data_IF_369962403056
#
_entry.id   IF_369962403056
#
_cell.length_a   1.000
_cell.length_b   1.000
_cell.length_c   1.000
_cell.angle_alpha   90.00
_cell.angle_beta   90.00
_cell.angle_gamma   90.00
#
_symmetry.space_group_name_H-M   'P 1'
#
loop_
_entity.id
_entity.type
_entity.pdbx_description
1 polymer ?
#
# COMPACT_ATOMS: atom_id res chain seq x y z
N UNK A 1 6.66 24.10 -11.87
CA UNK A 1 4.96 23.60 -12.03
C UNK A 1 5.85 21.65 -12.11
N UNK A 2 4.67 21.17 -11.29
CA UNK A 2 4.79 20.38 -11.39
C UNK A 2 4.23 19.30 -12.78
N UNK A 3 4.50 18.23 -12.76
CA UNK A 3 3.50 17.33 -14.25
C UNK A 3 3.06 16.08 -13.33
N UNK A 4 3.08 15.65 -12.42
CA UNK A 4 2.63 14.35 -11.56
C UNK A 4 2.42 15.13 -10.17
N UNK A 5 1.46 14.49 -9.60
CA UNK A 5 1.18 15.13 -7.89
C UNK A 5 1.47 13.51 -7.21
N UNK A 6 1.76 13.48 -6.36
CA UNK A 6 2.11 12.03 -5.74
C UNK A 6 1.91 12.79 -4.06
N UNK A 7 1.50 11.19 -3.10
CA UNK A 7 1.65 11.52 -1.66
C UNK A 7 2.04 10.16 -1.02
N UNK A 8 2.79 9.88 0.10
CA UNK A 8 2.41 8.79 0.79
C UNK A 8 1.15 8.18 1.31
N UNK A 9 0.74 7.03 1.22
CA UNK A 9 -0.42 6.16 1.41
C UNK A 9 -0.47 5.50 2.69
N UNK A 10 -0.15 5.71 3.93
CA UNK A 10 0.12 5.38 4.91
C UNK A 10 -1.02 5.48 6.02
N UNK A 11 -2.23 5.26 5.42
CA UNK A 11 -3.19 5.51 6.03
C UNK A 11 -3.75 4.20 6.77
N UNK A 12 -4.40 4.80 7.96
CA UNK A 12 -5.44 3.19 8.68
C UNK A 12 -6.42 2.73 7.91
N UNK A 13 -6.33 1.46 8.26
CA UNK A 13 -7.50 0.29 7.39
C UNK A 13 -8.40 1.10 7.03
N UNK A 14 -9.15 1.88 8.25
CA UNK A 14 -10.68 2.55 8.32
C UNK A 14 -11.25 3.70 7.69
N UNK A 15 -9.59 4.63 7.38
CA UNK A 15 -9.96 5.63 6.91
C UNK A 15 -9.79 6.37 5.31
N UNK A 16 -9.42 5.43 4.40
CA UNK A 16 -8.91 5.51 2.94
C UNK A 16 -9.59 6.35 2.44
N UNK A 17 -10.84 6.09 2.51
CA UNK A 17 -12.06 7.17 1.82
C UNK A 17 -12.24 8.42 2.36
N UNK A 18 -11.83 8.43 3.41
CA UNK A 18 -11.43 10.10 3.88
C UNK A 18 -10.53 10.65 3.42
N UNK A 19 -9.27 10.04 3.40
CA UNK A 19 -8.63 10.59 3.21
C UNK A 19 -8.47 10.89 1.61
N UNK A 20 -9.02 9.90 0.49
CA UNK A 20 -8.67 10.09 -0.96
C UNK A 20 -9.57 11.11 -1.63
N UNK A 21 -10.83 11.42 -0.57
CA UNK A 21 -11.87 12.20 -0.70
C UNK A 21 -10.90 13.91 -0.48
N UNK A 22 -10.33 13.61 0.51
CA UNK A 22 -8.99 15.55 1.13
C UNK A 22 -8.37 15.67 -0.57
N UNK A 23 -7.27 14.37 -0.99
CA UNK A 23 -6.71 14.35 -1.93
C UNK A 23 -7.04 14.30 -3.50
N UNK A 24 -8.65 13.79 -3.35
CA UNK A 24 -9.22 14.48 -4.96
C UNK A 24 -9.74 16.07 -5.30
N UNK A 25 -10.01 16.12 -3.84
CA UNK A 25 -10.00 18.27 -4.04
C UNK A 25 -8.61 18.55 -4.65
N UNK A 26 -7.62 18.12 -4.39
CA UNK A 26 -6.28 18.37 -4.89
C UNK A 26 -6.18 18.36 -6.21
N UNK A 27 -6.26 16.82 -6.25
CA UNK A 27 -5.80 16.37 -7.88
C UNK A 27 -6.77 17.40 -9.09
N UNK A 28 -8.17 17.44 -8.68
CA UNK A 28 -9.16 18.18 -9.63
C UNK A 28 -8.64 19.70 -9.11
N UNK A 29 -8.65 20.10 -8.47
CA UNK A 29 -8.18 21.70 -8.71
C UNK A 29 -6.85 21.93 -9.60
N UNK A 30 -6.06 21.15 -9.95
CA UNK A 30 -4.74 21.16 -9.99
C UNK A 30 -4.23 20.27 -11.89
N UNK A 31 -5.72 19.23 -11.89
CA UNK A 31 -5.39 18.78 -13.05
C UNK A 31 -4.71 17.89 -13.38
N UNK A 32 -3.92 17.07 -12.72
CA UNK A 32 -2.80 16.70 -13.08
C UNK A 32 -2.83 15.10 -12.31
N UNK A 33 -1.94 13.95 -12.99
CA UNK A 33 -1.75 12.49 -12.29
C UNK A 33 -1.24 12.89 -11.42
N UNK A 34 -1.82 11.65 -10.67
CA UNK A 34 -1.63 11.48 -9.51
C UNK A 34 -1.32 9.73 -9.29
N UNK A 35 -0.45 9.75 -7.88
CA UNK A 35 0.30 8.52 -7.76
C UNK A 35 0.38 7.98 -5.94
N UNK A 36 0.14 7.29 -5.28
CA UNK A 36 0.96 7.06 -4.13
C UNK A 36 2.12 6.54 -4.48
N UNK A 37 3.56 7.30 -4.29
CA UNK A 37 4.83 7.49 -4.02
C UNK A 37 5.53 5.97 -3.32
N UNK A 38 4.95 5.92 -2.19
CA UNK A 38 4.55 5.00 -0.95
C UNK A 38 3.42 4.97 -0.29
N UNK A 39 3.53 3.23 -0.49
CA UNK A 39 1.70 2.74 0.44
C UNK A 39 2.28 1.51 1.19
N UNK A 40 2.32 1.32 2.40
CA UNK A 40 2.66 -0.06 3.48
C UNK A 40 2.33 -0.25 4.72
N UNK A 41 1.89 -1.48 4.98
CA UNK A 41 1.62 -1.58 6.21
C UNK A 41 2.46 -3.26 6.83
N UNK A 42 3.32 -2.99 8.13
CA UNK A 42 3.52 -4.04 8.32
C UNK A 42 3.06 -5.42 8.93
N UNK A 43 3.67 -6.51 9.02
CA UNK A 43 3.23 -7.71 9.34
C UNK A 43 3.05 -7.91 10.67
N UNK A 44 2.30 -6.77 11.07
CA UNK A 44 2.45 -6.67 12.52
C UNK A 44 1.08 -6.30 13.06
N UNK A 45 0.57 -7.32 14.33
CA UNK A 45 -0.47 -6.89 14.83
C UNK A 45 -0.89 -5.35 15.30
N UNK A 46 -2.18 -4.44 14.45
CA UNK A 46 -2.71 -2.83 15.12
C UNK A 46 -1.54 -2.16 13.89
N UNK A 47 -0.49 -2.61 12.94
CA UNK A 47 0.08 -1.84 11.92
C UNK A 47 -0.87 -1.38 11.58
N UNK A 48 -2.40 -2.17 10.87
CA UNK A 48 -3.31 -1.36 10.02
C UNK A 48 -3.86 -0.17 10.32
N UNK A 49 -3.92 -0.01 11.65
CA UNK A 49 -4.25 0.83 12.49
C UNK A 49 -3.89 2.21 12.44
N UNK A 50 -2.11 2.24 12.21
CA UNK A 50 -1.15 2.98 12.53
C UNK A 50 0.59 2.39 11.76
N UNK A 51 -0.11 2.45 10.17
CA UNK A 51 0.47 2.07 9.23
C UNK A 51 1.99 2.57 9.40
N UNK A 52 1.87 3.98 9.20
CA UNK A 52 3.04 5.02 9.30
C UNK A 52 4.13 4.68 10.30
N UNK A 53 3.44 4.17 11.62
CA UNK A 53 4.54 4.15 12.79
C UNK A 53 5.31 2.74 12.62
N UNK A 54 6.87 2.38 12.41
CA UNK A 54 7.48 1.69 11.79
C UNK A 54 8.01 1.15 13.07
N UNK A 55 7.46 1.77 14.76
CA UNK A 55 8.30 1.15 15.66
C UNK A 55 6.80 0.38 16.38
N UNK A 56 5.95 -0.06 15.57
CA UNK A 56 4.62 -0.83 16.42
C UNK A 56 5.25 -2.01 17.02
N UNK A 57 4.98 -2.47 18.25
CA UNK A 57 5.26 -3.88 18.78
C UNK A 57 4.17 -5.04 18.22
N UNK A 58 4.09 -6.10 18.55
CA UNK A 58 3.35 -7.02 18.25
C UNK A 58 3.66 -8.41 17.93
N UNK A 59 2.65 -9.02 17.93
CA UNK A 59 3.09 -10.51 17.14
C UNK A 59 2.80 -10.60 15.59
N UNK A 60 3.04 -11.22 15.31
CA UNK A 60 3.68 -10.75 13.70
C UNK A 60 2.05 -11.62 12.68
N UNK A 61 1.83 -10.76 12.00
CA UNK A 61 0.38 -10.93 11.59
C UNK A 61 0.52 -10.89 9.87
N UNK A 62 0.70 -11.35 9.62
CA UNK A 62 0.59 -11.10 7.90
C UNK A 62 -1.02 -10.95 7.28
N UNK A 63 -1.71 -11.74 7.99
CA UNK A 63 -3.22 -11.17 7.75
C UNK A 63 -3.57 -9.71 7.60
N UNK A 64 -3.36 -9.46 8.51
CA UNK A 64 -3.76 -7.93 8.92
C UNK A 64 -2.85 -7.01 8.26
N UNK A 65 -1.76 -7.17 7.67
CA UNK A 65 -0.89 -6.77 6.61
C UNK A 65 -1.72 -6.76 5.24
N UNK A 66 -2.36 -7.86 4.51
CA UNK A 66 -3.11 -8.27 3.23
C UNK A 66 -4.02 -7.71 3.66
N UNK A 67 -5.14 -7.79 4.99
CA UNK A 67 -6.18 -6.84 4.85
C UNK A 67 -6.15 -5.79 4.62
N UNK A 68 -4.93 -4.73 5.01
CA UNK A 68 -4.19 -3.52 4.73
C UNK A 68 -4.62 -3.16 3.65
N UNK A 69 -4.13 -4.10 2.58
CA UNK A 69 -4.08 -4.02 0.90
C UNK A 69 -4.96 -3.99 0.69
N UNK A 70 -5.28 -4.94 0.87
CA UNK A 70 -6.94 -5.50 -0.11
C UNK A 70 -8.31 -4.09 0.42
N UNK A 71 -7.62 -3.52 1.27
CA UNK A 71 -8.57 -2.61 1.55
C UNK A 71 -8.60 -1.00 1.02
N UNK A 72 -7.30 -0.91 0.79
CA UNK A 72 -6.52 0.29 0.03
C UNK A 72 -6.41 0.29 -1.22
N UNK A 73 -6.74 -1.29 -1.92
CA UNK A 73 -6.99 -1.16 -3.43
C UNK A 73 -8.32 -1.09 -3.82
N UNK A 74 -9.24 -1.98 -2.95
CA UNK A 74 -10.81 -1.77 -3.11
C UNK A 74 -11.28 0.23 -2.97
N UNK A 75 -10.78 0.68 -1.72
CA UNK A 75 -11.01 1.93 -1.83
C UNK A 75 -10.44 2.84 -3.04
N UNK A 76 -9.36 2.86 -3.55
CA UNK A 76 -8.67 3.40 -4.80
C UNK A 76 -9.35 2.86 -6.02
N UNK A 77 -10.15 2.10 -6.24
CA UNK A 77 -10.32 1.26 -7.52
C UNK A 77 -11.62 2.31 -7.73
N UNK A 78 -12.45 2.65 -6.50
CA UNK A 78 -13.09 3.53 -6.97
C UNK A 78 -12.73 5.17 -7.48
N UNK A 79 -11.87 5.37 -7.89
CA UNK A 79 -11.29 6.51 -7.90
C UNK A 79 -10.09 6.36 -9.21
N UNK A 80 -11.08 6.88 -10.66
CA UNK A 80 -9.93 6.60 -11.56
C UNK A 80 -8.77 7.32 -11.68
N UNK A 81 -8.74 8.42 -10.79
CA UNK A 81 -7.70 9.36 -10.54
C UNK A 81 -6.62 8.85 -9.90
N UNK A 82 -6.55 7.70 -9.58
CA UNK A 82 -5.50 7.23 -8.67
C UNK A 82 -4.89 6.64 -10.04
N UNK A 83 -3.47 6.64 -10.26
CA UNK A 83 -2.47 6.32 -11.40
C UNK A 83 -1.94 4.75 -10.65
N UNK A 84 -1.60 4.73 -9.59
CA UNK A 84 -0.35 3.64 -9.14
C UNK A 84 -0.13 3.71 -7.54
N UNK A 85 0.49 2.99 -7.37
CA UNK A 85 1.27 2.73 -5.98
C UNK A 85 2.75 2.54 -6.20
N UNK A 86 3.90 2.61 -5.15
CA UNK A 86 5.01 2.05 -4.88
C UNK A 86 4.72 1.71 -3.38
N UNK A 87 5.25 0.32 -3.49
CA UNK A 87 4.73 -0.90 -2.66
C UNK A 87 6.23 -0.62 -1.62
N UNK A 88 5.74 -0.38 -0.40
CA UNK A 88 6.65 -0.31 0.89
C UNK A 88 6.54 -1.59 1.62
N UNK A 89 7.47 -2.82 1.44
CA UNK A 89 8.25 -2.82 0.89
C UNK A 89 8.39 -4.24 -0.06
N UNK A 90 9.81 -3.87 -0.59
CA UNK A 90 9.90 -4.94 -1.89
C UNK A 90 11.76 -4.44 -1.81
N UNK A 91 12.08 -5.84 -1.04
CA UNK A 91 13.44 -5.73 -0.83
C UNK A 91 14.27 -6.17 -2.12
N UNK A 92 15.68 -5.55 -2.85
CA UNK A 92 16.05 -5.75 -4.05
C UNK A 92 16.86 -6.70 -4.05
N UNK A 93 17.09 -7.47 -2.58
CA UNK A 93 18.13 -8.64 -2.84
C UNK A 93 17.15 -9.99 -2.95
N UNK A 94 16.40 -10.26 -2.71
CA UNK A 94 15.33 -11.21 -3.29
C UNK A 94 15.13 -11.65 -4.65
N UNK A 95 15.70 -10.99 -5.05
CA UNK A 95 16.20 -11.15 -7.25
C UNK A 95 17.23 -12.39 -7.11
N UNK A 96 17.66 -12.82 -5.98
CA UNK A 96 18.79 -14.40 -5.74
C UNK A 96 18.08 -15.70 -6.08
N UNK A 97 17.32 -15.39 -5.62
CA UNK A 97 16.14 -16.75 -5.24
C UNK A 97 16.19 -17.24 -3.56
N UNK A 98 16.62 -16.37 -3.54
CA UNK A 98 17.11 -16.92 -1.48
C UNK A 98 15.21 -16.91 -0.86
N UNK A 99 15.15 -17.98 -0.27
CA UNK A 99 13.82 -18.51 0.28
C UNK A 99 13.14 -17.14 1.39
N UNK A 100 11.73 -16.46 1.48
CA UNK A 100 11.39 -15.21 2.02
C UNK A 100 11.63 -15.95 3.62
N UNK A 101 12.04 -14.86 4.28
CA UNK A 101 12.07 -14.72 5.72
C UNK A 101 10.96 -13.95 6.07
N UNK A 102 10.12 -14.49 6.83
CA UNK A 102 8.77 -13.99 7.67
C UNK A 102 9.56 -13.45 8.84
N UNK A 103 9.09 -11.92 8.67
CA UNK A 103 9.77 -10.90 9.67
C UNK A 103 8.53 -9.76 9.99
N UNK A 104 8.40 -9.33 11.35
CA UNK A 104 7.67 -8.20 11.64
C UNK A 104 7.83 -7.12 10.73
N UNK A 105 7.94 -6.50 9.78
CA UNK A 105 8.39 -5.58 9.05
C UNK A 105 7.69 -5.31 7.77
N UNK A 106 7.77 -4.20 6.56
CA UNK A 106 7.33 -3.72 5.95
C UNK A 106 6.90 -5.12 4.37
N UNK A 107 8.52 -5.80 4.44
CA UNK A 107 8.35 -6.38 3.31
C UNK A 107 7.12 -7.48 3.41
N UNK A 108 6.80 -7.47 1.92
CA UNK A 108 6.01 -8.21 1.44
C UNK A 108 6.15 -9.44 0.48
N UNK A 109 7.20 -9.79 0.64
CA UNK A 109 7.26 -10.94 -0.23
C UNK A 109 7.70 -12.36 0.56
N UNK A 110 6.77 -13.11 -0.03
CA UNK A 110 6.89 -14.44 0.87
C UNK A 110 5.56 -14.52 1.99
N UNK A 111 4.81 -13.25 2.08
CA UNK A 111 3.70 -13.26 2.54
C UNK A 111 2.53 -13.13 2.05
N UNK A 112 1.25 -13.05 3.03
CA UNK A 112 -0.44 -12.71 1.88
C UNK A 112 -0.59 -11.52 1.44
N UNK A 113 0.49 -10.83 1.47
CA UNK A 113 0.27 -9.64 1.12
C UNK A 113 0.47 -9.33 -0.01
N UNK A 114 1.65 -10.34 -0.41
CA UNK A 114 2.02 -10.30 -2.11
C UNK A 114 0.72 -11.14 -2.81
N UNK A 115 0.36 -11.99 -2.49
CA UNK A 115 -0.46 -12.56 -3.65
C UNK A 115 -1.53 -11.46 -3.25
N UNK A 116 -2.39 -10.70 -2.56
CA UNK A 116 -3.18 -9.93 -2.90
C UNK A 116 -2.49 -8.90 -4.13
N UNK A 117 -1.48 -8.06 -3.83
CA UNK A 117 -0.57 -6.81 -4.73
C UNK A 117 -0.76 -8.08 -5.99
N UNK A 118 -0.04 -9.33 -5.83
CA UNK A 118 -0.02 -9.75 -7.84
C UNK A 118 -1.22 -9.80 -8.03
N UNK A 119 -2.86 -10.77 -7.50
CA UNK A 119 -3.83 -10.35 -7.87
C UNK A 119 -4.29 -9.00 -8.64
N UNK A 120 -4.00 -8.33 -7.81
CA UNK A 120 -5.06 -6.80 -8.00
C UNK A 120 -4.12 -6.39 -9.78
N UNK A 121 -2.48 -6.92 -9.38
CA UNK A 121 -2.03 -6.31 -11.34
C UNK A 121 -2.62 -7.50 -12.31
N UNK A 122 -2.29 -8.38 -11.55
CA UNK A 122 -2.87 -9.61 -12.81
C UNK A 122 -4.03 -9.18 -13.74
N UNK A 123 -5.03 -8.73 -13.32
CA UNK A 123 -6.43 -7.81 -13.37
C UNK A 123 -6.08 -7.27 -14.02
N UNK A 124 -5.46 -6.40 -14.22
CA UNK A 124 -4.89 -5.10 -15.12
C UNK A 124 -5.02 -5.71 -15.80
N UNK A 125 -3.97 -6.77 -16.53
CA UNK A 125 -2.77 -6.96 -18.08
C UNK A 125 -4.51 -7.86 -18.81
N UNK A 126 -5.47 -8.22 -18.27
CA UNK A 126 -6.38 -9.12 -18.45
C UNK A 126 -7.43 -8.02 -19.45
#
# INVERSE_FOLDING_TARGET
AVDVISSSGYYPIDDWDNQLDRIEQVVKKFDKPFFFAEAGCMSVKGSNQVPNDWGVQGAYDEKGQADWFRTMFAACQKREWVGGFGIWEWAAWHGDGTKPVKRNDYEVYGKEALEVIYRKYSQVLE
#
